data_IF_547713362487
#
_entry.id   IF_547713362487
#
_cell.length_a   1.000
_cell.length_b   1.000
_cell.length_c   1.000
_cell.angle_alpha   90.00
_cell.angle_beta   90.00
_cell.angle_gamma   90.00
#
_symmetry.space_group_name_H-M   'P 1'
#
loop_
_entity.id
_entity.type
_entity.pdbx_description
1 polymer ?
#
# COMPACT_ATOMS: atom_id res chain seq x y z
N UNK A 1 0.31 8.20 -8.72
CA UNK A 1 0.09 7.14 -6.76
C UNK A 1 -1.52 6.95 -6.55
N UNK A 2 -1.78 7.90 -5.60
CA UNK A 2 -3.05 7.89 -4.68
C UNK A 2 -4.09 7.75 -6.12
N UNK A 3 -4.24 8.16 -6.89
CA UNK A 3 -5.44 7.84 -7.85
C UNK A 3 -5.26 6.07 -8.34
N UNK A 4 -4.52 5.54 -8.91
CA UNK A 4 -4.47 4.43 -8.86
C UNK A 4 -4.70 3.55 -7.75
N UNK A 5 -4.34 3.80 -6.73
CA UNK A 5 -4.32 3.27 -5.47
C UNK A 5 -5.64 3.04 -5.05
N UNK A 6 -6.19 4.10 -5.93
CA UNK A 6 -7.89 4.65 -5.27
C UNK A 6 -8.74 3.58 -6.48
N UNK A 7 -8.27 3.13 -7.68
CA UNK A 7 -9.05 2.61 -8.29
C UNK A 7 -8.90 0.88 -8.03
N UNK A 8 -8.27 0.65 -6.92
CA UNK A 8 -7.68 -0.99 -6.81
C UNK A 8 -8.99 -1.30 -5.76
N UNK A 9 -9.86 -2.55 -5.51
CA UNK A 9 -10.97 -2.91 -4.67
C UNK A 9 -10.57 -3.26 -3.23
N UNK A 10 -9.01 -4.05 -3.36
CA UNK A 10 -8.33 -3.80 -2.23
C UNK A 10 -8.14 -2.86 -1.16
N UNK A 11 -8.28 -1.77 -1.60
CA UNK A 11 -8.05 -0.19 -0.87
C UNK A 11 -9.61 0.16 -0.64
N UNK A 12 -9.38 0.28 0.90
CA UNK A 12 -10.59 1.06 1.44
C UNK A 12 -10.61 2.44 1.80
N UNK A 13 -9.44 2.97 2.07
CA UNK A 13 -9.29 4.16 2.28
C UNK A 13 -7.91 4.68 1.87
N UNK A 14 -7.50 6.14 1.46
CA UNK A 14 -6.26 6.51 1.09
C UNK A 14 -6.23 7.67 2.30
N UNK A 15 -5.06 7.73 3.42
CA UNK A 15 -5.21 8.90 3.96
C UNK A 15 -3.96 9.55 3.02
N UNK A 16 -4.62 11.31 2.99
CA UNK A 16 -3.79 11.97 2.25
C UNK A 16 -2.83 12.42 3.52
N UNK A 17 -1.11 12.54 3.07
CA UNK A 17 0.06 12.97 3.93
C UNK A 17 0.16 14.59 3.24
N UNK A 18 0.74 15.07 3.98
CA UNK A 18 1.59 16.12 3.81
C UNK A 18 3.43 15.99 3.58
N UNK A 19 3.60 14.56 3.25
CA UNK A 19 4.71 14.16 4.05
C UNK A 19 5.56 12.94 2.19
N UNK A 20 6.33 12.71 2.36
CA UNK A 20 6.84 11.49 1.45
C UNK A 20 6.09 10.07 1.90
N UNK A 21 5.31 10.14 2.03
CA UNK A 21 4.74 8.66 2.80
C UNK A 21 3.06 9.10 2.58
N UNK A 22 2.22 7.75 1.98
CA UNK A 22 0.86 7.84 1.94
C UNK A 22 0.28 6.38 3.32
N UNK A 23 -0.44 6.96 3.95
CA UNK A 23 -1.54 5.48 4.51
C UNK A 23 -2.76 5.47 4.06
N UNK A 24 -2.53 3.83 3.80
CA UNK A 24 -3.35 3.05 2.88
C UNK A 24 -4.09 2.26 3.72
N UNK A 25 -5.64 2.04 4.23
CA UNK A 25 -6.29 1.14 4.36
C UNK A 25 -6.56 0.03 3.31
N UNK A 26 -6.36 -1.39 2.88
CA UNK A 26 -6.32 -1.92 2.89
C UNK A 26 -7.50 -3.40 3.45
N UNK A 27 -7.75 -4.30 2.34
CA UNK A 27 -8.57 -5.36 3.23
C UNK A 27 -8.01 -6.50 3.84
N UNK A 28 -6.71 -6.68 3.54
CA UNK A 28 -5.68 -7.80 4.07
C UNK A 28 -4.31 -6.78 3.92
N UNK A 29 -4.04 -6.11 4.54
CA UNK A 29 -2.69 -5.35 4.76
C UNK A 29 -1.49 -6.20 5.41
N UNK A 30 -1.76 -6.99 6.27
CA UNK A 30 -0.67 -8.77 6.23
C UNK A 30 -0.04 -9.40 5.28
N UNK A 31 -1.17 -9.51 4.64
CA UNK A 31 -1.11 -10.49 3.36
C UNK A 31 -0.42 -9.46 2.10
N UNK A 32 -0.95 -8.10 1.55
CA UNK A 32 -0.12 -7.03 1.04
C UNK A 32 1.25 -7.24 1.62
N UNK A 33 1.35 -6.70 2.76
CA UNK A 33 2.71 -6.73 3.04
C UNK A 33 3.78 -7.85 2.86
N UNK A 34 3.42 -9.00 3.22
CA UNK A 34 3.96 -10.16 2.95
C UNK A 34 4.36 -10.02 0.89
N UNK A 35 3.67 -10.15 0.59
CA UNK A 35 3.04 -10.07 -0.80
C UNK A 35 4.43 -9.11 -1.39
N UNK A 36 4.43 -7.77 -0.84
CA UNK A 36 4.89 -6.31 -1.44
C UNK A 36 6.87 -6.83 -0.96
N UNK A 37 7.10 -7.32 0.49
CA UNK A 37 8.17 -7.79 0.37
C UNK A 37 8.74 -8.58 -0.12
N UNK A 38 7.56 -9.90 -0.68
CA UNK A 38 8.56 -11.29 -1.34
C UNK A 38 8.84 -10.83 -2.79
N UNK A 39 8.14 -9.33 -3.57
CA UNK A 39 8.74 -8.68 -4.51
C UNK A 39 9.49 -7.98 -4.35
N UNK A 40 10.47 -7.94 -3.26
CA UNK A 40 11.47 -6.53 -3.20
C UNK A 40 11.00 -5.39 -2.65
N UNK A 41 9.42 -4.94 -2.33
CA UNK A 41 8.82 -3.96 -2.10
C UNK A 41 8.95 -3.16 -0.50
N UNK A 42 9.50 -2.56 -0.21
CA UNK A 42 9.27 -2.51 1.39
C UNK A 42 8.61 -1.34 1.89
N UNK A 43 7.56 -1.76 2.07
CA UNK A 43 6.44 -1.10 3.12
C UNK A 43 6.78 -1.40 4.83
N UNK A 44 6.13 -0.37 5.50
CA UNK A 44 5.99 -0.37 6.56
C UNK A 44 4.41 -0.85 7.10
N UNK A 45 4.62 -1.89 7.95
CA UNK A 45 3.38 -2.21 8.60
C UNK A 45 3.07 -1.10 9.85
N UNK A 46 1.86 -1.15 9.80
CA UNK A 46 1.30 -0.15 10.82
C UNK A 46 0.21 -0.99 11.57
N UNK A 47 -0.36 -2.21 11.02
CA UNK A 47 -1.71 -2.73 12.01
C UNK A 47 -1.39 -3.15 12.84
N UNK A 48 0.05 -3.03 13.76
CA UNK A 48 0.32 -3.76 14.94
C UNK A 48 -0.58 -2.19 16.13
N UNK A 49 -0.68 -1.14 15.74
CA UNK A 49 -1.40 0.18 16.48
C UNK A 49 -2.92 -0.16 16.39
N UNK A 50 -3.28 0.23 17.93
CA UNK A 50 -4.19 0.44 18.24
C UNK A 50 -5.08 1.06 17.39
N UNK A 51 -6.19 0.98 16.79
CA UNK A 51 -7.45 1.73 15.49
C UNK A 51 -6.40 1.66 14.31
N UNK A 52 -5.72 1.19 14.13
CA UNK A 52 -5.19 1.30 12.79
C UNK A 52 -5.18 -0.01 12.31
N UNK A 53 -6.06 -0.61 12.26
CA UNK A 53 -5.95 -1.96 12.07
C UNK A 53 -6.14 -1.74 10.37
N UNK A 54 -5.65 -2.72 9.24
CA UNK A 54 -5.01 -3.18 8.21
C UNK A 54 -4.41 -1.78 7.64
N UNK A 55 -3.86 -1.10 8.43
CA UNK A 55 -3.28 0.35 7.28
C UNK A 55 -1.51 -0.24 7.15
N UNK A 56 -1.40 0.59 5.70
CA UNK A 56 0.19 -0.20 5.50
C UNK A 56 0.38 1.58 5.42
N UNK A 57 1.45 1.68 5.72
CA UNK A 57 2.62 2.88 5.33
C UNK A 57 3.36 2.62 4.04
N UNK A 58 2.77 3.60 2.84
CA UNK A 58 3.93 3.46 1.69
C UNK A 58 4.72 4.87 1.75
N UNK A 59 6.22 4.43 1.06
CA UNK A 59 6.90 5.67 1.21
C UNK A 59 6.62 6.21 -0.06
N UNK A 60 6.45 7.35 -0.60
CA UNK A 60 6.62 7.58 -1.89
C UNK A 60 8.00 8.00 -2.43
N UNK A 61 8.58 7.12 -3.53
CA UNK A 61 9.73 7.25 -3.81
C UNK A 61 9.80 7.74 -5.08
N UNK A 62 10.66 7.55 -6.17
CA UNK A 62 10.86 7.85 -7.26
C UNK A 62 9.19 7.11 -7.83
N UNK A 63 9.12 8.50 -9.06
CA UNK A 63 7.96 7.42 -10.29
C UNK A 63 8.20 5.83 -10.54
N UNK A 64 9.45 5.20 -10.91
CA UNK A 64 9.90 3.83 -11.14
C UNK A 64 9.15 2.98 -10.18
N UNK A 65 9.81 3.59 -9.05
CA UNK A 65 9.30 2.52 -7.72
C UNK A 65 7.91 2.89 -7.15
N UNK A 66 7.32 4.06 -7.59
CA UNK A 66 5.34 4.21 -7.64
C UNK A 66 4.94 3.26 -8.59
N UNK A 67 5.13 2.99 -9.74
CA UNK A 67 5.06 2.51 -11.13
C UNK A 67 4.85 0.59 -11.07
N UNK A 68 6.06 0.09 -10.13
CA UNK A 68 6.13 -1.07 -9.48
C UNK A 68 5.33 -1.29 -8.58
N UNK A 69 5.09 -0.70 -7.46
CA UNK A 69 4.54 -0.69 -6.42
C UNK A 69 2.90 -1.19 -6.75
N UNK A 70 2.24 0.19 -7.62
CA UNK A 70 0.95 0.19 -8.10
C UNK A 70 0.74 -1.73 -8.87
N UNK A 71 1.42 -2.15 -9.85
CA UNK A 71 1.48 -3.01 -10.62
C UNK A 71 1.27 -4.23 -9.99
N UNK A 72 2.37 -3.92 -8.98
CA UNK A 72 2.15 -5.55 -7.55
C UNK A 72 0.83 -5.34 -6.59
N UNK A 73 0.44 -4.23 -6.73
CA UNK A 73 -0.94 -4.17 -5.63
C UNK A 73 -2.01 -4.33 -7.07
N UNK A 74 -2.33 -4.14 -8.21
CA UNK A 74 -2.96 -4.69 -9.52
C UNK A 74 -3.29 -6.08 -9.41
N UNK A 75 -1.56 -6.55 -9.07
CA UNK A 75 -1.41 -7.94 -9.50
C UNK A 75 -2.35 -8.95 -8.45
N UNK A 76 -1.85 -8.03 -7.00
CA UNK A 76 -2.70 -8.89 -5.85
C UNK A 76 -3.77 -8.79 -6.02
N UNK A 77 -4.95 -7.30 -6.20
CA UNK A 77 -6.09 -7.28 -6.36
C UNK A 77 -6.70 -8.06 -7.02
N UNK A 78 -5.80 -8.62 -8.09
CA UNK A 78 -6.21 -9.55 -9.03
C UNK A 78 -6.75 -10.92 -9.13
N UNK A 79 -5.58 -11.61 -7.87
CA UNK A 79 -5.51 -12.87 -7.45
C UNK A 79 -6.71 -13.51 -6.18
#
# INVERSE_FOLDING_TARGET
>A
LAVSLGTLSIVRKIYPSDANFLVVKVDDAKGLYHYLISQGTVVRDRSTVILCEECLRITVGTEKENEILVSQMEQFNSK
#
